data_IF_755029297148
#
_entry.id   IF_755029297148
#
_cell.length_a   1.000
_cell.length_b   1.000
_cell.length_c   1.000
_cell.angle_alpha   90.00
_cell.angle_beta   90.00
_cell.angle_gamma   90.00
#
_symmetry.space_group_name_H-M   'P 1'
#
loop_
_entity.id
_entity.type
_entity.pdbx_description
1 polymer ?
#
# COMPACT_ATOMS: atom_id res chain seq x y z
N UNK A 1 0.72 3.00 -10.92
CA UNK A 1 0.30 2.05 -12.20
C UNK A 1 -1.28 0.83 -12.25
N UNK A 2 -1.83 0.09 -13.51
CA UNK A 2 -3.05 0.04 -13.30
C UNK A 2 -2.80 -1.62 -13.07
N UNK A 3 -3.53 -2.34 -12.48
CA UNK A 3 -3.57 -3.71 -12.21
C UNK A 3 -4.73 -4.54 -12.70
N UNK A 4 -4.34 -5.52 -13.15
CA UNK A 4 -5.72 -6.90 -13.98
C UNK A 4 -5.87 -7.98 -12.72
N UNK A 5 -7.03 -8.02 -12.61
CA UNK A 5 -7.60 -8.83 -11.55
C UNK A 5 -7.30 -10.08 -12.33
N UNK A 6 -6.37 -10.99 -11.36
CA UNK A 6 -6.14 -12.80 -11.75
C UNK A 6 -7.04 -13.42 -12.65
N UNK A 7 -8.77 -13.22 -12.79
CA UNK A 7 -9.42 -12.97 -13.86
C UNK A 7 -9.54 -12.58 -14.92
N UNK A 8 -8.93 -11.28 -15.13
CA UNK A 8 -8.80 -10.38 -16.29
C UNK A 8 -10.46 -10.04 -16.27
N UNK A 9 -10.62 -10.14 -15.49
CA UNK A 9 -12.35 -9.08 -15.64
C UNK A 9 -12.40 -7.75 -14.82
N UNK A 10 -11.25 -7.34 -14.40
CA UNK A 10 -11.29 -6.20 -13.48
C UNK A 10 -9.94 -5.31 -13.62
N UNK A 11 -9.80 -4.05 -14.08
CA UNK A 11 -9.11 -3.29 -13.99
C UNK A 11 -9.16 -2.39 -12.56
N UNK A 12 -7.79 -2.75 -11.73
CA UNK A 12 -7.82 -1.07 -10.73
C UNK A 12 -6.88 -0.64 -10.75
N UNK A 13 -6.90 0.88 -10.75
CA UNK A 13 -6.03 1.92 -10.61
C UNK A 13 -6.67 3.31 -10.04
N UNK A 14 -5.27 4.00 -9.75
CA UNK A 14 -5.46 5.18 -8.65
C UNK A 14 -5.85 6.23 -9.68
N UNK A 15 -6.78 7.23 -8.96
CA UNK A 15 -7.25 8.57 -9.70
C UNK A 15 -7.72 9.57 -9.25
N UNK A 16 -7.60 10.66 -9.30
CA UNK A 16 -8.47 11.80 -9.00
C UNK A 16 -10.09 12.07 -9.05
N UNK A 17 -10.76 11.41 -10.48
CA UNK A 17 -11.79 11.31 -10.88
C UNK A 17 -13.03 11.74 -9.76
N UNK A 18 -12.88 11.89 -8.40
CA UNK A 18 -13.41 12.21 -7.78
C UNK A 18 -13.91 13.78 -7.62
N UNK A 19 -12.55 14.01 -7.37
CA UNK A 19 -12.53 15.52 -7.52
C UNK A 19 -10.70 15.86 -8.25
N UNK A 20 -11.08 16.36 -9.27
CA UNK A 20 -10.24 16.34 -10.64
C UNK A 20 -9.48 17.82 -10.32
N UNK A 21 -9.99 18.87 -9.16
CA UNK A 21 -9.25 19.56 -8.80
C UNK A 21 -8.19 19.58 -7.99
N UNK A 22 -8.42 18.41 -6.84
CA UNK A 22 -7.55 18.57 -5.91
C UNK A 22 -6.38 17.34 -6.48
N UNK A 23 -5.49 17.79 -6.49
CA UNK A 23 -3.63 17.39 -6.80
C UNK A 23 -3.36 16.23 -5.84
N UNK A 24 -3.94 16.31 -4.46
CA UNK A 24 -2.73 15.49 -3.78
C UNK A 24 -4.08 14.80 -3.51
N UNK A 25 -5.28 14.57 -3.57
CA UNK A 25 -6.25 13.15 -3.23
C UNK A 25 -6.62 11.99 -4.63
N UNK A 26 -6.50 11.00 -4.20
CA UNK A 26 -5.91 9.84 -5.19
C UNK A 26 -7.01 8.88 -4.24
N UNK A 27 -7.79 8.04 -5.22
CA UNK A 27 -8.55 7.63 -4.48
C UNK A 27 -8.27 5.58 -5.62
N UNK A 28 -9.12 4.50 -5.32
CA UNK A 28 -8.24 3.52 -5.82
C UNK A 28 -9.82 3.07 -6.80
N UNK A 29 -9.70 2.98 -8.16
CA UNK A 29 -10.99 2.42 -8.92
C UNK A 29 -10.61 1.48 -9.18
N UNK A 30 -12.29 0.51 -9.83
CA UNK A 30 -12.04 -0.70 -10.33
C UNK A 30 -13.18 -0.28 -11.89
N UNK A 31 -12.77 -1.01 -12.83
CA UNK A 31 -13.73 -0.82 -14.05
C UNK A 31 -13.23 -2.45 -14.48
N UNK A 32 -14.22 -2.75 -15.47
CA UNK A 32 -14.36 -4.05 -16.53
C UNK A 32 -13.89 -3.51 -17.38
N UNK A 33 -12.71 -4.51 -18.14
CA UNK A 33 -11.81 -4.20 -19.48
C UNK A 33 -12.64 -3.99 -20.48
N UNK A 34 -13.65 -3.88 -20.61
CA UNK A 34 -14.49 -2.68 -21.46
C UNK A 34 -14.92 -1.54 -21.00
N UNK A 35 -14.82 -1.11 -20.56
CA UNK A 35 -15.09 0.06 -19.92
C UNK A 35 -16.04 0.22 -18.57
N UNK A 36 -17.08 -1.11 -18.60
CA UNK A 36 -18.40 -1.05 -17.63
C UNK A 36 -17.93 -0.90 -16.18
N UNK A 37 -19.11 -0.82 -15.35
CA UNK A 37 -19.14 -1.35 -13.92
C UNK A 37 -17.59 -0.05 -13.16
N UNK A 38 -17.52 0.75 -13.95
CA UNK A 38 -16.62 1.60 -13.00
C UNK A 38 -17.12 2.02 -11.94
N UNK A 39 -16.25 1.97 -10.57
CA UNK A 39 -16.51 2.36 -9.32
C UNK A 39 -15.52 2.90 -8.34
N UNK A 40 -15.79 3.73 -7.53
CA UNK A 40 -14.22 3.66 -6.59
C UNK A 40 -14.51 3.00 -5.59
N UNK A 41 -13.27 2.41 -5.13
CA UNK A 41 -12.91 1.52 -3.88
C UNK A 41 -12.97 2.76 -2.41
N UNK A 42 -14.46 2.39 -1.60
CA UNK A 42 -14.15 3.59 -0.14
C UNK A 42 -13.75 2.56 0.89
N UNK A 43 -12.56 2.82 1.16
CA UNK A 43 -11.80 1.83 2.34
C UNK A 43 -12.13 2.57 3.78
N UNK A 44 -12.16 3.87 3.62
CA UNK A 44 -12.45 4.77 4.96
C UNK A 44 -13.74 5.37 4.88
N UNK A 45 -14.42 5.87 6.36
CA UNK A 45 -15.64 6.54 6.23
C UNK A 45 -15.06 7.86 6.59
N UNK A 46 -14.08 8.55 6.52
CA UNK A 46 -13.45 9.38 6.51
C UNK A 46 -13.43 10.84 5.65
N UNK A 47 -12.77 11.51 5.75
CA UNK A 47 -12.51 12.71 4.59
C UNK A 47 -11.98 12.33 3.42
N UNK A 48 -12.57 11.48 2.42
CA UNK A 48 -12.44 10.81 1.43
C UNK A 48 -11.83 11.97 0.11
N UNK A 49 -11.69 12.85 0.28
CA UNK A 49 -11.03 14.03 -0.68
C UNK A 49 -9.65 14.63 0.13
N UNK A 50 -9.44 14.10 1.24
CA UNK A 50 -7.88 14.07 1.94
C UNK A 50 -7.20 12.59 1.78
N UNK A 51 -8.19 11.27 1.21
CA UNK A 51 -7.10 10.08 1.12
C UNK A 51 -6.34 9.93 -0.08
N UNK A 52 -5.30 9.29 0.25
CA UNK A 52 -4.17 9.36 -1.12
C UNK A 52 -3.83 7.73 -1.66
N UNK A 53 -4.13 7.10 -1.63
CA UNK A 53 -4.29 5.60 -1.97
C UNK A 53 -4.02 5.83 -3.59
N UNK A 54 -2.45 5.20 -3.70
CA UNK A 54 -1.47 5.05 -4.79
C UNK A 54 -1.09 3.27 -4.78
N UNK A 55 -0.36 2.59 -6.02
CA UNK A 55 -0.18 1.43 -6.58
C UNK A 55 -0.55 0.61 -5.80
N UNK A 56 -2.06 0.10 -6.48
CA UNK A 56 -3.27 -0.72 -6.06
C UNK A 56 -2.51 -1.57 -6.86
N UNK A 57 -2.46 -3.30 -6.57
CA UNK A 57 -2.33 -4.62 -6.84
C UNK A 57 -3.61 -5.57 -6.38
N UNK A 58 -3.68 -6.50 -6.92
CA UNK A 58 -4.87 -7.63 -6.62
C UNK A 58 -4.21 -8.71 -6.18
N UNK A 59 -4.70 -9.17 -5.19
CA UNK A 59 -4.01 -10.33 -4.86
C UNK A 59 -4.46 -11.80 -5.82
N UNK A 60 -3.29 -12.58 -5.56
CA UNK A 60 -3.78 -13.78 -6.57
C UNK A 60 -4.67 -14.73 -6.72
N UNK A 61 -5.79 -14.26 -5.73
CA UNK A 61 -6.98 -15.23 -5.74
C UNK A 61 -8.05 -14.02 -6.12
N UNK A 62 -7.44 -12.52 -6.57
CA UNK A 62 -8.80 -11.59 -6.84
C UNK A 62 -9.64 -10.94 -5.69
N UNK A 63 -9.59 -11.29 -4.48
CA UNK A 63 -10.51 -10.96 -3.39
C UNK A 63 -9.74 -10.02 -2.51
N UNK A 64 -8.46 -9.80 -3.29
CA UNK A 64 -8.29 -8.44 -1.76
C UNK A 64 -7.69 -7.75 -3.01
N UNK A 65 -6.99 -6.64 -2.85
CA UNK A 65 -6.47 -5.35 -2.93
C UNK A 65 -5.80 -5.00 -1.86
N UNK A 66 -4.51 -4.74 -2.17
CA UNK A 66 -2.80 -4.18 -1.53
C UNK A 66 -2.73 -2.91 -2.31
N UNK A 67 -2.78 -1.77 -1.51
CA UNK A 67 -2.02 -0.46 -2.42
C UNK A 67 -1.37 0.37 -0.73
N UNK A 68 -0.72 1.72 -1.62
CA UNK A 68 0.02 2.31 -0.37
C UNK A 68 -1.05 3.75 0.08
N UNK A 69 -1.35 4.03 1.23
CA UNK A 69 -2.15 4.99 1.23
C UNK A 69 -1.99 5.95 2.78
N UNK A 70 -2.19 7.16 2.86
CA UNK A 70 -2.00 8.46 3.88
C UNK A 70 -3.01 8.41 4.89
N UNK A 71 -3.63 7.28 5.18
CA UNK A 71 -4.88 6.80 6.62
C UNK A 71 -3.96 6.97 7.85
N UNK A 72 -2.88 6.30 7.80
CA UNK A 72 -2.18 6.21 9.27
C UNK A 72 -1.53 7.68 9.42
N UNK A 73 -1.12 8.55 8.76
CA UNK A 73 -0.99 9.91 9.30
C UNK A 73 0.72 9.54 8.89
N UNK A 74 1.28 10.77 9.69
CA UNK A 74 2.90 10.66 9.96
C UNK A 74 3.04 9.44 10.80
N UNK A 75 4.12 8.95 10.94
CA UNK A 75 4.77 7.63 12.10
C UNK A 75 5.75 7.91 12.76
N UNK A 76 6.56 8.98 12.00
CA UNK A 76 7.92 9.30 12.59
C UNK A 76 8.10 10.67 12.48
N UNK A 77 9.18 11.41 12.87
CA UNK A 77 9.73 12.72 11.78
C UNK A 77 9.51 12.64 10.46
N UNK A 78 8.94 13.58 10.10
CA UNK A 78 9.09 14.07 8.59
C UNK A 78 10.49 14.12 7.83
N UNK A 79 11.16 13.04 7.52
CA UNK A 79 12.05 13.21 6.53
C UNK A 79 11.65 14.24 5.82
N UNK A 80 11.85 16.11 6.21
CA UNK A 80 11.82 16.94 5.35
C UNK A 80 12.92 17.50 4.55
N UNK A 81 12.94 16.46 3.80
CA UNK A 81 13.25 17.01 2.21
C UNK A 81 12.30 17.94 1.75
N UNK A 82 12.44 19.22 0.89
CA UNK A 82 11.76 19.82 -0.07
C UNK A 82 11.66 18.60 -1.13
N UNK A 83 10.18 18.89 -1.42
CA UNK A 83 9.89 18.59 -3.05
C UNK A 83 9.91 16.93 -2.72
N UNK A 84 9.41 16.21 -2.09
CA UNK A 84 8.77 15.36 -1.68
C UNK A 84 7.57 14.98 -2.67
N UNK A 85 7.55 14.31 -3.99
CA UNK A 85 6.51 14.34 -4.71
C UNK A 85 5.11 13.70 -4.29
N UNK A 86 5.74 12.87 -2.86
CA UNK A 86 4.58 11.51 -2.56
C UNK A 86 5.07 11.22 -1.35
N UNK A 87 4.06 12.46 -0.13
CA UNK A 87 4.01 12.35 1.43
C UNK A 87 3.85 10.60 1.82
N UNK A 88 4.27 10.14 2.54
CA UNK A 88 3.81 9.14 3.89
C UNK A 88 3.26 8.26 3.14
N UNK A 89 3.45 7.33 3.03
CA UNK A 89 1.93 5.67 2.36
C UNK A 89 2.51 4.90 3.39
N UNK A 90 1.78 4.03 3.89
CA UNK A 90 1.68 2.77 4.56
C UNK A 90 1.04 1.60 3.56
N UNK A 91 1.47 0.67 4.17
CA UNK A 91 1.11 -0.71 3.02
C UNK A 91 -0.69 -0.62 3.61
N UNK A 92 -1.64 -0.83 3.28
CA UNK A 92 -2.91 -1.33 3.07
C UNK A 92 -3.56 -2.32 2.41
N UNK A 93 -4.41 -2.82 3.09
CA UNK A 93 -5.04 -4.24 2.27
C UNK A 93 -6.67 -4.00 2.46
N UNK A 94 -7.40 -4.32 1.57
CA UNK A 94 -8.58 -4.37 1.75
C UNK A 94 -9.55 -4.98 1.02
N UNK A 95 -10.67 -5.80 0.76
CA UNK A 95 -11.86 -6.34 -0.17
C UNK A 95 -12.44 -5.25 -1.16
N UNK A 96 -12.68 -6.61 -2.49
CA UNK A 96 -13.04 -5.23 -3.28
C UNK A 96 -14.37 -4.35 -2.87
N UNK A 97 -14.89 -4.61 -2.35
CA UNK A 97 -16.17 -3.35 -1.70
C UNK A 97 -15.65 -2.64 -0.76
N UNK A 98 -14.37 -2.69 -0.58
CA UNK A 98 -13.65 -1.30 0.27
C UNK A 98 -13.69 -2.07 2.13
N UNK A 99 -14.41 -3.38 1.96
CA UNK A 99 -14.40 -3.65 3.77
C UNK A 99 -13.18 -4.60 3.94
N UNK A 100 -12.84 -4.69 5.46
CA UNK A 100 -11.63 -5.60 5.72
C UNK A 100 -10.81 -5.05 5.62
N UNK A 101 -10.48 -3.24 5.91
CA UNK A 101 -9.52 -2.93 5.79
C UNK A 101 -8.47 -3.04 6.69
N UNK A 102 -7.07 -3.06 6.07
CA UNK A 102 -6.36 -3.48 7.43
C UNK A 102 -4.72 -2.73 6.90
N UNK A 103 -4.07 -2.58 8.07
CA UNK A 103 -2.45 -1.63 7.65
C UNK A 103 -1.95 -2.87 8.00
N UNK A 104 -0.61 -2.97 7.04
CA UNK A 104 0.16 -3.81 7.06
C UNK A 104 1.69 -3.48 7.51
N UNK A 105 1.84 -2.47 7.17
CA UNK A 105 2.91 -1.50 7.73
C UNK A 105 2.65 0.01 8.92
N UNK A 106 3.73 -0.16 9.56
CA UNK A 106 3.90 1.04 10.50
C UNK A 106 5.21 1.64 10.95
N UNK A 107 5.49 2.40 10.21
CA UNK A 107 7.57 2.42 10.69
C UNK A 107 7.65 3.78 9.92
N UNK A 108 8.82 4.42 10.48
CA UNK A 108 9.06 5.81 10.09
C UNK A 108 9.32 5.92 8.48
N UNK A 109 9.37 5.26 7.59
CA UNK A 109 9.75 4.99 5.89
C UNK A 109 8.47 4.79 5.31
N UNK A 110 8.62 5.70 4.03
CA UNK A 110 7.66 5.15 2.82
C UNK A 110 7.69 4.12 2.59
N UNK A 111 6.72 3.56 2.58
CA UNK A 111 6.05 2.10 1.57
C UNK A 111 6.15 2.24 0.56
N UNK A 112 6.64 1.49 -0.25
CA UNK A 112 6.17 2.12 -1.99
C UNK A 112 5.49 0.69 -2.92
N UNK A 113 5.61 0.91 -3.80
CA UNK A 113 5.22 -0.06 -4.77
C UNK A 113 4.29 -1.56 -3.95
N UNK A 114 3.53 -1.82 -3.80
CA UNK A 114 3.57 -3.25 -3.30
C UNK A 114 3.37 -3.99 -4.29
N UNK A 115 3.60 -5.27 -4.25
CA UNK A 115 3.19 -6.38 -4.95
C UNK A 115 3.17 -8.09 -4.23
N UNK A 116 1.87 -8.56 -4.39
CA UNK A 116 1.52 -10.06 -4.20
C UNK A 116 2.86 -11.04 -4.92
N UNK A 117 2.57 -11.79 -4.04
CA UNK A 117 3.52 -13.32 -4.47
C UNK A 117 2.88 -14.14 -4.64
N UNK A 118 3.22 -14.86 -5.74
CA UNK A 118 1.91 -15.83 -5.91
C UNK A 118 1.60 -17.05 -5.04
N UNK A 119 2.93 -17.50 -4.76
CA UNK A 119 3.07 -18.77 -3.43
C UNK A 119 3.37 -17.68 -2.01
N UNK A 120 2.78 -18.38 -1.34
CA UNK A 120 3.14 -18.21 0.26
C UNK A 120 4.23 -18.60 0.36
N UNK A 121 5.26 -17.45 1.23
CA UNK A 121 6.41 -17.79 1.00
C UNK A 121 6.43 -18.72 2.71
N UNK A 122 6.82 -20.07 2.56
CA UNK A 122 6.50 -20.65 3.76
C UNK A 122 7.85 -20.36 4.32
N UNK A 123 8.02 -19.36 5.65
CA UNK A 123 9.61 -19.07 6.37
C UNK A 123 9.49 -20.63 6.87
N UNK A 124 10.84 -21.57 6.33
CA UNK A 124 10.53 -22.74 6.71
C UNK A 124 10.75 -22.73 8.49
N UNK A 125 11.28 -23.88 9.36
CA UNK A 125 11.23 -23.84 10.48
C UNK A 125 12.18 -23.12 10.74
N UNK A 126 12.09 -22.28 12.03
CA UNK A 126 12.95 -21.71 12.60
C UNK A 126 14.17 -22.44 12.84
N UNK A 127 15.15 -21.73 12.04
CA UNK A 127 16.76 -22.79 12.96
C UNK A 127 16.74 -23.36 14.56
N UNK A 128 17.44 -24.09 14.00
CA UNK A 128 17.16 -25.07 15.35
C UNK A 128 17.15 -24.11 16.53
N UNK A 129 16.44 -23.73 17.38
CA UNK A 129 16.46 -22.88 18.75
C UNK A 129 17.83 -22.45 18.91
N UNK A 130 18.17 -21.75 17.94
CA UNK A 130 19.65 -20.32 17.62
C UNK A 130 18.50 -19.39 18.73
N UNK A 131 19.71 -18.87 19.63
CA UNK A 131 19.21 -17.55 20.73
C UNK A 131 18.19 -16.83 20.46
N UNK A 132 17.14 -16.65 21.44
CA UNK A 132 15.79 -16.16 20.90
C UNK A 132 15.89 -14.89 20.52
N UNK A 133 15.71 -14.62 18.96
CA UNK A 133 15.71 -13.20 18.73
C UNK A 133 15.31 -12.52 19.62
N UNK A 134 15.90 -11.89 20.22
CA UNK A 134 16.07 -10.38 21.24
C UNK A 134 15.10 -9.38 20.88
N UNK A 135 15.00 -9.29 19.47
CA UNK A 135 14.02 -7.53 18.57
C UNK A 135 15.24 -6.89 18.76
N UNK A 136 17.19 -7.22 18.55
CA UNK A 136 18.00 -6.43 18.53
C UNK A 136 18.19 -6.45 16.82
N UNK A 137 17.77 -5.27 16.10
CA UNK A 137 18.04 -4.39 14.76
C UNK A 137 19.08 -4.36 14.96
N UNK A 138 20.27 -5.21 14.37
CA UNK A 138 21.82 -4.49 14.35
C UNK A 138 21.24 -3.46 13.09
N UNK A 139 21.30 -2.35 13.42
CA UNK A 139 21.59 -1.00 12.09
C UNK A 139 22.70 -1.72 11.13
N UNK A 140 22.97 -1.81 10.00
CA UNK A 140 23.48 -1.75 9.08
C UNK A 140 24.84 -1.51 9.33
N UNK A 141 25.56 -2.32 9.64
CA UNK A 141 26.84 -1.89 10.08
C UNK A 141 28.15 -1.52 8.77
N UNK A 142 27.34 -1.30 7.53
CA UNK A 142 28.13 -0.77 6.61
C UNK A 142 27.34 0.69 6.49
N UNK A 143 27.10 1.43 7.39
CA UNK A 143 26.94 2.98 6.93
C UNK A 143 27.76 3.76 8.24
N UNK A 144 28.84 3.85 8.07
CA UNK A 144 29.84 4.64 8.69
C UNK A 144 30.12 6.19 8.03
N UNK A 145 29.48 7.21 8.85
CA UNK A 145 29.62 8.36 8.18
C UNK A 145 30.65 8.53 9.16
N UNK A 146 31.86 9.35 8.73
CA UNK A 146 33.06 9.98 9.34
C UNK A 146 32.76 11.64 9.19
N UNK A 147 32.24 11.95 10.71
CA UNK A 147 32.69 13.30 10.82
C UNK A 147 33.82 13.96 10.79
#
# INVERSE_FOLDING_TARGET
MPSWSPRGDLIAFSSNRHDPTNPDGFGVYLVGPDGAGLRRVRVASGDVDRERINHVAFSGDGEWLVFTANLGGVNGEPVAGPNQFQPYGELYTCRLDGSGLRRLTCNAFEDGTPAWHPRRLSVGPAAPAGEPLRGEVDEPLWISCDI
#
